data_IF_644506329086
#
_entry.id   IF_644506329086
#
_cell.length_a   1.000
_cell.length_b   1.000
_cell.length_c   1.000
_cell.angle_alpha   90.00
_cell.angle_beta   90.00
_cell.angle_gamma   90.00
#
_symmetry.space_group_name_H-M   'P 1'
#
loop_
_entity.id
_entity.type
_entity.pdbx_description
1 polymer ?
#
# COMPACT_ATOMS: atom_id res chain seq x y z
N UNK A 1 -46.01 38.75 -6.65
CA UNK A 1 -44.86 40.07 -6.17
C UNK A 1 -44.83 39.26 -4.56
N UNK A 2 -43.26 38.86 -4.59
CA UNK A 2 -42.48 39.45 -4.41
C UNK A 2 -41.49 38.15 -5.33
N UNK A 3 -40.21 38.46 -5.53
CA UNK A 3 -39.34 38.26 -6.21
C UNK A 3 -37.90 38.59 -4.97
N UNK A 4 -37.44 37.88 -4.26
CA UNK A 4 -36.29 37.93 -3.29
C UNK A 4 -35.20 37.74 -4.23
N UNK A 5 -34.13 38.92 -4.71
CA UNK A 5 -33.39 38.44 -5.38
C UNK A 5 -31.91 38.01 -4.23
N UNK A 6 -31.06 37.23 -5.03
CA UNK A 6 -29.93 36.55 -4.04
C UNK A 6 -28.68 37.89 -4.27
N UNK A 7 -28.64 38.95 -3.50
CA UNK A 7 -27.06 39.85 -3.48
C UNK A 7 -25.93 39.14 -2.80
N UNK A 8 -25.07 38.23 -4.03
CA UNK A 8 -24.29 37.60 -3.46
C UNK A 8 -23.08 38.91 -3.04
N UNK A 9 -23.12 38.48 -1.51
CA UNK A 9 -21.56 39.69 -0.92
C UNK A 9 -20.19 39.18 -1.38
N UNK A 10 -19.33 40.11 -1.87
CA UNK A 10 -18.49 39.91 -2.51
C UNK A 10 -17.47 39.44 -1.70
N UNK A 11 -16.40 38.55 -1.61
CA UNK A 11 -15.28 37.83 -0.60
C UNK A 11 -14.41 38.53 -0.27
N UNK A 12 -14.37 38.94 1.40
CA UNK A 12 -13.30 39.99 1.63
C UNK A 12 -12.02 39.94 1.45
N UNK A 13 -11.75 41.21 1.04
CA UNK A 13 -10.47 41.61 0.54
C UNK A 13 -9.19 40.80 1.24
N UNK A 14 -9.26 40.39 2.39
CA UNK A 14 -8.52 39.43 3.13
C UNK A 14 -8.54 37.55 2.65
N UNK A 15 -9.74 37.37 2.73
CA UNK A 15 -9.78 36.00 1.63
C UNK A 15 -9.31 35.95 0.81
N UNK A 16 -9.29 36.71 0.03
CA UNK A 16 -8.89 36.68 -1.32
C UNK A 16 -7.33 36.70 -1.36
N UNK A 17 -6.58 37.04 -0.78
CA UNK A 17 -5.13 37.63 -0.47
C UNK A 17 -4.97 35.97 0.34
N UNK A 18 -5.29 35.32 1.00
CA UNK A 18 -4.95 34.30 1.47
C UNK A 18 -5.31 32.79 0.69
N UNK A 19 -6.43 33.05 -0.35
CA UNK A 19 -6.46 32.06 -1.20
C UNK A 19 -5.56 32.49 -1.92
N UNK A 20 -5.08 33.61 -2.68
CA UNK A 20 -3.97 33.61 -3.56
C UNK A 20 -2.46 32.93 -3.10
N UNK A 21 -2.55 33.68 -1.90
CA UNK A 21 -1.29 33.35 -1.16
C UNK A 21 -1.17 31.31 -1.23
N UNK A 22 -1.86 31.08 -0.58
CA UNK A 22 -2.29 29.31 -0.24
C UNK A 22 -2.18 28.81 -1.89
N UNK A 23 -2.74 29.52 -2.92
CA UNK A 23 -2.52 29.26 -4.26
C UNK A 23 -0.98 28.95 -4.68
N UNK A 24 -0.28 30.11 -4.48
CA UNK A 24 1.23 30.78 -4.62
C UNK A 24 2.17 29.72 -4.00
N UNK A 25 1.69 29.31 -2.51
CA UNK A 25 2.76 28.47 -1.96
C UNK A 25 2.50 26.64 -2.38
N UNK A 26 1.32 26.50 -3.01
CA UNK A 26 0.97 25.40 -3.95
C UNK A 26 1.76 25.11 -4.84
N UNK A 27 1.79 26.06 -5.91
CA UNK A 27 2.56 25.98 -6.85
C UNK A 27 4.03 26.31 -6.58
N UNK A 28 4.31 26.89 -6.21
CA UNK A 28 5.69 26.98 -5.52
C UNK A 28 6.35 25.66 -4.72
N UNK A 29 5.80 25.09 -3.55
CA UNK A 29 6.27 24.26 -3.12
C UNK A 29 5.57 23.01 -4.53
N UNK A 30 5.09 22.85 -5.28
CA UNK A 30 5.06 22.05 -6.60
C UNK A 30 6.09 21.99 -7.80
N UNK A 31 6.60 23.03 -7.73
CA UNK A 31 7.39 23.76 -9.16
C UNK A 31 8.82 22.90 -8.02
N UNK A 32 9.02 23.28 -6.73
CA UNK A 32 10.03 23.00 -6.14
C UNK A 32 10.44 21.89 -5.56
N UNK A 33 9.13 21.23 -5.57
CA UNK A 33 9.61 19.42 -5.56
C UNK A 33 9.55 18.64 -6.87
N UNK A 34 9.01 19.67 -7.78
CA UNK A 34 9.38 18.91 -9.50
C UNK A 34 10.47 19.33 -9.58
N UNK A 35 11.33 20.25 -8.85
CA UNK A 35 12.93 20.37 -9.47
C UNK A 35 13.86 19.31 -8.87
N UNK A 36 13.63 19.28 -7.35
CA UNK A 36 14.41 18.09 -6.50
C UNK A 36 13.87 16.59 -6.96
N UNK A 37 12.74 16.40 -7.67
CA UNK A 37 12.36 15.41 -8.49
C UNK A 37 13.28 15.02 -9.42
N UNK A 38 13.38 16.63 -10.75
CA UNK A 38 14.13 16.05 -11.69
C UNK A 38 15.56 16.17 -11.50
N UNK A 39 16.08 17.28 -10.50
CA UNK A 39 17.90 16.65 -9.89
C UNK A 39 18.01 15.29 -9.79
N UNK A 40 16.98 14.20 -8.65
CA UNK A 40 16.97 13.06 -8.59
C UNK A 40 17.06 11.91 -9.67
N UNK A 41 16.00 12.53 -10.56
CA UNK A 41 16.15 11.97 -11.96
C UNK A 41 17.26 11.85 -12.74
N UNK A 42 18.12 13.30 -12.74
CA UNK A 42 18.80 13.52 -13.26
C UNK A 42 20.53 13.16 -12.50
N UNK A 43 20.18 12.93 -11.26
CA UNK A 43 21.17 12.19 -10.64
C UNK A 43 21.92 10.69 -10.28
N UNK A 44 20.76 10.25 -11.27
CA UNK A 44 20.89 8.66 -10.89
C UNK A 44 20.41 7.88 -10.02
N UNK A 45 19.84 8.75 -9.23
CA UNK A 45 19.21 8.31 -7.58
C UNK A 45 18.17 7.82 -8.00
N UNK A 46 17.11 8.36 -9.34
CA UNK A 46 15.92 7.45 -9.84
C UNK A 46 15.72 5.99 -9.88
N UNK A 47 17.27 5.59 -10.47
CA UNK A 47 17.57 3.95 -10.66
C UNK A 47 18.09 2.82 -9.75
N UNK A 48 17.47 3.14 -8.32
CA UNK A 48 17.89 2.70 -6.97
C UNK A 48 16.45 2.93 -6.26
N UNK A 49 15.16 2.89 -6.61
CA UNK A 49 14.31 3.00 -5.22
C UNK A 49 13.32 1.58 -5.52
N UNK A 50 13.61 0.69 -4.55
CA UNK A 50 12.82 -0.44 -4.65
C UNK A 50 11.49 -0.14 -3.41
N UNK A 51 11.76 1.02 -2.51
CA UNK A 51 10.38 1.32 -1.71
C UNK A 51 10.12 2.65 -1.87
N UNK A 52 9.41 3.21 -2.46
CA UNK A 52 9.39 5.04 -3.20
C UNK A 52 8.52 5.38 -2.22
N UNK A 53 9.10 6.59 -1.43
CA UNK A 53 8.27 7.86 -0.88
C UNK A 53 6.76 7.99 -1.04
N UNK A 54 5.86 8.50 -0.06
CA UNK A 54 4.33 8.92 -0.95
C UNK A 54 4.15 9.66 -2.30
N UNK A 55 5.53 10.75 -1.91
CA UNK A 55 5.49 11.93 -2.87
C UNK A 55 6.49 10.84 -4.02
N UNK A 56 6.80 10.10 -3.86
CA UNK A 56 7.24 9.82 -4.90
C UNK A 56 6.02 8.63 -5.70
N UNK A 57 5.68 8.05 -4.94
CA UNK A 57 3.89 7.26 -5.29
C UNK A 57 2.94 8.20 -6.52
N UNK A 58 2.83 8.75 -5.45
CA UNK A 58 2.17 9.88 -6.14
C UNK A 58 2.51 10.88 -7.63
N UNK A 59 3.25 10.69 -8.00
CA UNK A 59 4.47 10.72 -9.22
C UNK A 59 4.56 9.77 -10.07
N UNK A 60 3.20 9.71 -10.96
CA UNK A 60 2.91 8.47 -11.85
C UNK A 60 4.11 8.48 -13.17
N UNK A 61 4.68 9.61 -13.40
CA UNK A 61 6.13 9.84 -14.06
C UNK A 61 7.36 9.21 -13.35
N UNK A 62 7.53 9.92 -12.08
CA UNK A 62 8.74 9.40 -11.90
C UNK A 62 8.44 7.59 -11.30
N UNK A 63 7.55 6.90 -11.02
CA UNK A 63 7.53 5.41 -11.05
C UNK A 63 7.62 4.73 -12.32
N UNK A 64 7.04 5.17 -13.53
CA UNK A 64 7.27 4.82 -14.69
C UNK A 64 9.02 5.32 -14.62
N UNK A 65 9.65 5.85 -15.01
CA UNK A 65 11.01 6.22 -15.12
C UNK A 65 11.92 5.34 -14.55
N UNK A 66 11.68 5.77 -13.14
CA UNK A 66 12.20 4.74 -12.12
C UNK A 66 12.68 2.94 -13.01
N UNK A 67 11.74 2.48 -12.82
CA UNK A 67 11.17 1.24 -12.94
C UNK A 67 11.89 1.03 -14.74
N UNK A 68 11.66 2.01 -15.55
CA UNK A 68 12.36 2.27 -16.56
C UNK A 68 13.79 2.50 -16.83
N UNK A 69 14.37 2.72 -15.89
CA UNK A 69 15.86 3.20 -15.59
C UNK A 69 16.23 1.74 -15.21
N UNK A 70 16.16 1.12 -14.31
CA UNK A 70 16.34 -0.24 -13.92
C UNK A 70 16.58 -1.09 -14.75
N UNK A 71 15.27 -1.48 -15.57
CA UNK A 71 15.40 -1.97 -16.76
C UNK A 71 16.66 -1.97 -17.51
N UNK A 72 17.04 -0.39 -17.95
CA UNK A 72 18.33 -0.09 -18.34
C UNK A 72 19.44 -0.52 -17.72
N UNK A 73 19.25 -0.72 -16.77
CA UNK A 73 20.74 -1.07 -16.07
C UNK A 73 20.94 -2.75 -16.21
N UNK A 74 19.79 -3.57 -16.45
CA UNK A 74 19.52 -5.08 -17.08
C UNK A 74 18.92 -5.21 -15.66
N UNK A 75 18.67 -4.67 -14.59
CA UNK A 75 17.57 -5.37 -13.89
C UNK A 75 16.21 -5.71 -14.72
N UNK A 76 15.75 -6.66 -13.81
CA UNK A 76 14.29 -7.46 -14.12
C UNK A 76 13.45 -6.92 -13.14
N UNK A 77 12.88 -6.13 -12.71
CA UNK A 77 12.48 -5.47 -11.50
C UNK A 77 10.48 -5.97 -12.01
N UNK A 78 9.76 -6.77 -11.13
CA UNK A 78 8.34 -7.18 -10.46
C UNK A 78 7.88 -5.85 -9.93
N UNK A 79 6.46 -5.56 -10.35
CA UNK A 79 5.88 -5.01 -9.53
C UNK A 79 5.21 -5.06 -8.16
N UNK A 80 5.28 -5.21 -7.18
CA UNK A 80 4.71 -5.63 -6.09
C UNK A 80 3.58 -4.57 -5.27
N UNK A 81 2.25 -4.61 -5.28
CA UNK A 81 1.44 -3.95 -5.06
C UNK A 81 0.94 -4.50 -3.02
N UNK A 82 0.77 -3.20 -2.47
CA UNK A 82 0.19 -3.63 -0.94
C UNK A 82 0.33 -2.31 -0.10
N UNK A 83 0.20 -2.21 1.23
CA UNK A 83 0.48 -1.14 2.18
C UNK A 83 1.56 -1.25 2.85
N UNK A 84 1.21 -0.89 4.18
CA UNK A 84 2.48 -0.86 5.03
C UNK A 84 3.49 -2.13 5.27
N UNK A 85 3.27 -3.13 5.13
CA UNK A 85 3.97 -4.58 5.05
C UNK A 85 4.98 -4.63 3.72
N UNK A 86 4.24 -3.54 2.64
CA UNK A 86 5.92 -3.72 2.25
C UNK A 86 7.08 -2.54 2.64
N UNK A 87 6.60 -1.97 3.83
CA UNK A 87 7.84 -0.97 4.38
C UNK A 87 9.24 -2.31 5.25
N UNK A 88 10.33 -2.58 4.37
CA UNK A 88 11.30 -2.98 4.80
C UNK A 88 11.72 -2.98 6.31
N UNK A 89 11.34 -1.65 7.07
CA UNK A 89 11.64 -1.49 8.58
C UNK A 89 11.64 -2.64 9.32
N UNK A 90 10.64 -3.43 9.33
CA UNK A 90 10.23 -4.35 10.07
C UNK A 90 10.61 -5.55 9.97
N UNK A 91 10.39 -6.34 8.78
CA UNK A 91 11.45 -7.10 8.29
C UNK A 91 12.77 -7.57 7.59
N UNK A 92 13.28 -6.04 7.82
CA UNK A 92 15.15 -6.24 7.77
C UNK A 92 14.92 -6.49 6.36
N UNK A 93 16.56 -7.16 6.25
CA UNK A 93 17.19 -7.33 5.30
C UNK A 93 16.52 -8.59 4.43
N UNK A 94 16.02 -9.77 4.78
CA UNK A 94 15.16 -10.73 4.05
C UNK A 94 14.28 -10.18 3.09
N UNK A 95 13.30 -9.21 3.57
CA UNK A 95 12.65 -8.37 3.19
C UNK A 95 12.77 -8.62 1.68
N UNK A 96 11.38 -8.20 0.59
CA UNK A 96 11.41 -8.36 -0.80
C UNK A 96 12.12 -7.11 -1.35
N UNK A 97 11.72 -6.00 -0.68
CA UNK A 97 12.17 -4.22 -1.03
C UNK A 97 14.04 -4.78 -0.86
N UNK A 98 14.43 -5.22 -0.03
CA UNK A 98 15.63 -5.51 0.17
C UNK A 98 16.45 -6.90 -0.73
N UNK A 99 15.88 -7.79 -0.07
CA UNK A 99 16.74 -9.18 -0.42
C UNK A 99 16.48 -9.30 -2.06
N UNK A 100 15.33 -9.01 -2.54
CA UNK A 100 15.43 -9.00 -4.60
C UNK A 100 15.42 -7.84 -4.60
N UNK A 101 16.21 -6.94 -4.76
CA UNK A 101 16.16 -5.44 -5.05
C UNK A 101 17.62 -5.47 -5.54
N UNK A 102 18.26 -4.94 -6.38
CA UNK A 102 19.60 -4.88 -6.91
C UNK A 102 19.93 -6.01 -8.04
N UNK A 103 19.18 -6.29 -8.40
CA UNK A 103 19.52 -7.57 -9.20
C UNK A 103 20.47 -8.67 -8.65
N UNK A 104 20.52 -9.05 -7.18
CA UNK A 104 21.15 -10.08 -6.99
C UNK A 104 21.08 -11.51 -7.14
N UNK A 105 19.62 -11.82 -7.77
CA UNK A 105 19.09 -13.22 -7.71
C UNK A 105 18.44 -13.19 -9.34
N UNK A 106 18.98 -12.60 -9.99
CA UNK A 106 17.70 -12.13 -11.70
C UNK A 106 16.07 -11.98 -11.58
N UNK A 107 15.68 -11.73 -10.10
CA UNK A 107 14.32 -11.61 -9.66
C UNK A 107 14.52 -10.02 -9.46
N UNK A 108 14.01 -9.17 -9.65
CA UNK A 108 13.96 -7.86 -8.75
C UNK A 108 12.95 -7.60 -8.58
N UNK A 109 12.59 -6.61 -7.60
CA UNK A 109 11.37 -5.94 -7.33
C UNK A 109 11.25 -4.46 -6.68
N UNK A 110 9.92 -4.23 -7.60
CA UNK A 110 9.71 -2.33 -6.85
C UNK A 110 8.44 -2.40 -6.40
N UNK A 111 8.43 -2.32 -5.34
CA UNK A 111 7.04 -1.97 -4.22
C UNK A 111 6.29 -0.86 -4.77
N UNK A 112 4.85 -1.07 -4.78
CA UNK A 112 3.81 0.06 -5.17
C UNK A 112 2.99 0.04 -3.95
N UNK A 113 3.04 0.97 -2.90
CA UNK A 113 2.22 0.88 -2.23
C UNK A 113 2.52 1.77 -0.79
N UNK A 114 1.68 2.34 0.18
CA UNK A 114 2.19 2.93 1.46
C UNK A 114 0.97 2.51 2.56
N UNK A 115 1.36 2.42 4.11
CA UNK A 115 -0.02 2.59 4.44
C UNK A 115 -1.42 3.58 3.99
N UNK A 116 -2.21 2.49 4.66
CA UNK A 116 -3.70 2.97 3.73
C UNK A 116 -3.80 3.00 2.04
N UNK A 117 -2.73 2.42 1.54
CA UNK A 117 -3.01 2.08 -0.14
C UNK A 117 -4.33 0.56 0.22
N UNK A 118 -4.94 1.15 -0.43
CA UNK A 118 -6.45 -0.36 -0.36
C UNK A 118 -6.63 -0.84 -2.04
N UNK A 119 -7.60 -1.31 -2.44
CA UNK A 119 -7.58 -2.22 -3.02
C UNK A 119 -8.36 -1.43 -4.49
N UNK A 120 -8.58 -0.33 -4.33
CA UNK A 120 -9.86 0.65 -5.54
C UNK A 120 -7.96 1.74 -5.65
N UNK A 121 -7.37 1.82 -5.03
CA UNK A 121 -6.41 2.77 -4.96
C UNK A 121 -5.20 2.05 -6.53
N UNK A 122 -5.30 0.64 -5.96
CA UNK A 122 -4.16 -0.17 -6.74
C UNK A 122 -4.85 -1.14 -8.03
N UNK A 123 -6.48 -0.72 -8.10
CA UNK A 123 -6.77 -1.03 -9.70
C UNK A 123 -6.31 -0.04 -10.12
N UNK A 124 -6.68 1.63 -10.01
CA UNK A 124 -5.20 2.66 -10.81
C UNK A 124 -3.98 2.25 -11.01
N UNK A 125 -3.53 1.80 -10.33
CA UNK A 125 -2.03 2.02 -10.22
C UNK A 125 -1.63 0.70 -10.96
N UNK A 126 -1.81 -0.45 -10.80
CA UNK A 126 -2.25 -1.89 -11.69
C UNK A 126 -1.87 -1.77 -12.56
N UNK A 127 -3.37 -0.95 -13.19
CA UNK A 127 -3.84 -0.49 -14.86
C UNK A 127 -2.90 0.35 -15.70
N UNK A 128 -2.54 1.43 -14.68
CA UNK A 128 -1.68 2.33 -15.58
C UNK A 128 -0.25 2.08 -15.57
N UNK A 129 -0.23 1.43 -14.62
CA UNK A 129 1.78 0.78 -14.77
C UNK A 129 1.79 -0.62 -15.77
N UNK A 130 0.86 -1.31 -15.44
CA UNK A 130 0.93 -2.30 -16.28
C UNK A 130 0.75 -1.91 -17.80
N UNK A 131 0.30 -1.68 -18.33
CA UNK A 131 -0.31 -0.92 -19.71
C UNK A 131 0.77 0.16 -19.87
N UNK A 132 1.22 0.54 -19.19
CA UNK A 132 2.47 2.05 -19.81
C UNK A 132 3.83 1.28 -19.75
N UNK A 133 4.03 -0.08 -19.09
CA UNK A 133 5.64 -0.22 -18.76
C UNK A 133 5.56 -1.72 -19.51
N UNK A 134 4.30 -2.78 -19.85
CA UNK A 134 4.12 -3.93 -20.37
C UNK A 134 4.19 -4.82 -19.68
N UNK A 135 4.35 -4.41 -18.05
CA UNK A 135 4.05 -5.46 -17.52
C UNK A 135 3.12 -6.82 -17.48
N UNK A 136 3.77 -8.04 -17.91
CA UNK A 136 2.39 -9.22 -17.53
C UNK A 136 2.61 -9.67 -16.04
N UNK A 137 3.33 -9.44 -15.75
CA UNK A 137 3.33 -10.39 -14.25
C UNK A 137 3.47 -9.50 -13.02
N UNK A 138 2.70 -9.40 -11.91
CA UNK A 138 2.86 -8.58 -10.66
C UNK A 138 2.11 -9.47 -9.41
N UNK A 139 3.08 -8.49 -8.12
CA UNK A 139 2.31 -9.46 -7.18
C UNK A 139 1.40 -8.67 -6.43
N UNK A 140 0.25 -9.07 -5.84
CA UNK A 140 -0.54 -8.34 -5.16
C UNK A 140 -1.01 -8.58 -3.59
N UNK A 141 -0.16 -7.93 -2.30
CA UNK A 141 -0.56 -8.34 -1.04
C UNK A 141 -2.04 -7.73 -0.82
N UNK A 142 -2.56 -8.75 -0.16
CA UNK A 142 -4.11 -8.46 1.14
C UNK A 142 -4.18 -8.19 2.21
N UNK A 143 -4.54 -7.65 2.82
CA UNK A 143 -4.44 -7.75 4.24
C UNK A 143 -5.70 -8.09 4.66
N UNK A 144 -6.42 -8.38 6.06
CA UNK A 144 -7.59 -8.20 6.43
C UNK A 144 -7.77 -7.29 6.62
N UNK A 145 -7.08 -6.37 7.56
CA UNK A 145 -6.97 -4.85 7.68
C UNK A 145 -8.08 -3.68 6.96
N UNK A 146 -7.89 -4.44 5.61
CA UNK A 146 -8.40 -3.16 4.21
C UNK A 146 -9.91 -3.46 4.46
N UNK A 147 -10.18 -4.85 4.72
CA UNK A 147 -11.55 -5.66 4.67
C UNK A 147 -12.32 -5.55 6.16
N UNK A 148 -11.80 -5.27 7.37
CA UNK A 148 -12.43 -4.82 8.63
C UNK A 148 -13.65 -3.89 8.29
N UNK A 149 -14.58 -4.37 8.51
CA UNK A 149 -15.90 -2.97 8.31
C UNK A 149 -15.88 -1.41 8.73
N UNK A 150 -15.13 -1.36 9.56
CA UNK A 150 -14.93 -0.20 10.26
C UNK A 150 -13.78 0.54 9.70
N UNK A 151 -13.45 0.04 8.61
CA UNK A 151 -12.10 0.61 7.89
C UNK A 151 -12.89 2.15 6.86
N UNK A 152 -12.29 3.22 6.93
CA UNK A 152 -12.79 4.01 6.14
C UNK A 152 -11.80 4.80 5.05
N UNK A 153 -11.92 4.76 4.03
CA UNK A 153 -10.65 4.51 2.81
C UNK A 153 -10.61 6.24 2.55
N UNK A 154 -11.53 6.94 3.17
CA UNK A 154 -11.34 8.53 3.26
C UNK A 154 -10.35 8.65 3.43
N UNK A 155 -9.93 8.34 4.83
CA UNK A 155 -9.21 8.82 5.51
C UNK A 155 -7.63 8.81 5.20
N UNK A 156 -7.13 7.60 4.15
CA UNK A 156 -5.84 7.29 3.16
C UNK A 156 -5.73 8.25 1.83
N UNK A 157 -6.62 7.83 1.06
CA UNK A 157 -6.86 7.86 -0.34
C UNK A 157 -6.13 9.12 -1.00
N UNK A 158 -6.49 9.99 -0.98
CA UNK A 158 -6.61 11.35 -1.27
C UNK A 158 -4.79 11.70 -1.09
N UNK A 159 -4.58 11.40 -0.20
CA UNK A 159 -3.14 11.25 0.06
C UNK A 159 -2.21 10.45 -0.70
N UNK A 160 -2.73 9.48 -1.14
CA UNK A 160 -2.16 8.64 -2.18
C UNK A 160 -1.92 9.09 -4.00
N UNK A 161 -3.33 9.51 -4.09
CA UNK A 161 -3.60 10.38 -5.24
C UNK A 161 -2.85 9.86 -6.31
N UNK A 162 -2.67 9.98 -7.30
CA UNK A 162 -1.48 10.63 -8.38
C UNK A 162 -2.94 10.54 -9.80
N UNK A 163 -2.67 12.06 -9.83
CA UNK A 163 -3.65 12.07 -10.99
C UNK A 163 -2.73 12.16 -12.49
N UNK A 164 -1.46 11.87 -12.71
CA UNK A 164 -1.12 11.04 -14.01
C UNK A 164 -1.38 9.57 -13.90
N UNK A 165 -1.30 8.83 -13.01
CA UNK A 165 -1.61 7.59 -12.93
C UNK A 165 -3.56 7.38 -13.29
N UNK A 166 -3.91 8.01 -12.56
CA UNK A 166 -5.38 7.90 -12.94
C UNK A 166 -5.92 8.43 -14.04
N UNK A 167 -5.25 9.24 -15.18
CA UNK A 167 -5.22 9.30 -16.64
C UNK A 167 -4.80 8.52 -17.34
N UNK A 168 -4.12 7.79 -16.95
CA UNK A 168 -2.91 6.85 -17.44
C UNK A 168 -3.88 5.61 -17.86
N UNK A 169 -4.97 5.45 -16.20
CA UNK A 169 -5.55 4.49 -16.53
C UNK A 169 -7.08 4.61 -17.43
N UNK A 170 -7.74 5.91 -17.00
CA UNK A 170 -8.66 6.33 -17.75
C UNK A 170 -8.97 6.40 -19.09
N UNK A 171 -7.39 6.73 -19.71
CA UNK A 171 -7.68 7.25 -21.17
C UNK A 171 -6.67 5.90 -21.75
N UNK A 172 -6.37 4.09 -21.07
CA UNK A 172 -6.33 3.37 -21.82
C UNK A 172 -7.40 2.72 -22.48
N UNK A 173 -6.85 2.42 -23.74
CA UNK A 173 -8.13 1.44 -24.45
C UNK A 173 -8.26 -0.33 -24.09
N UNK A 174 -7.13 -0.21 -23.14
CA UNK A 174 -7.58 -1.75 -22.79
C UNK A 174 -8.70 -1.88 -21.15
N UNK A 175 -8.86 -0.63 -21.00
CA UNK A 175 -10.43 -1.02 -19.75
C UNK A 175 -11.51 -0.80 -20.26
N UNK A 176 -12.35 -1.44 -20.11
CA UNK A 176 -13.75 -1.25 -20.44
C UNK A 176 -14.56 0.30 -19.81
N UNK A 177 -15.46 0.94 -20.54
CA UNK A 177 -15.73 1.76 -20.07
C UNK A 177 -16.93 1.88 -18.69
N UNK A 178 -16.98 0.65 -18.55
CA UNK A 178 -18.13 0.10 -17.32
C UNK A 178 -16.86 -0.29 -16.04
N UNK A 179 -15.68 -0.74 -16.25
CA UNK A 179 -14.96 -0.66 -15.25
C UNK A 179 -14.38 0.90 -14.55
N UNK A 180 -13.86 1.49 -15.65
CA UNK A 180 -13.50 2.64 -15.89
C UNK A 180 -14.87 4.08 -14.58
N UNK A 181 -16.09 3.94 -15.17
CA UNK A 181 -16.78 4.23 -14.37
C UNK A 181 -16.64 3.98 -12.98
N UNK A 182 -16.93 2.23 -12.86
CA UNK A 182 -17.07 1.93 -11.63
C UNK A 182 -15.59 2.25 -10.47
N UNK A 183 -14.81 2.36 -10.74
CA UNK A 183 -13.59 2.60 -10.19
C UNK A 183 -13.71 4.20 -10.09
N UNK A 184 -13.91 5.35 -11.28
CA UNK A 184 -14.01 6.68 -10.96
C UNK A 184 -14.98 7.02 -10.08
N UNK A 185 -16.19 6.39 -10.26
CA UNK A 185 -17.44 6.20 -9.21
C UNK A 185 -16.96 6.09 -7.51
N UNK A 186 -16.43 4.96 -7.50
CA UNK A 186 -15.44 4.69 -6.25
C UNK A 186 -14.76 5.75 -5.59
N UNK A 187 -14.01 6.16 -6.63
CA UNK A 187 -12.70 7.22 -5.59
C UNK A 187 -13.47 8.41 -5.31
N UNK A 188 -14.36 8.81 -5.92
CA UNK A 188 -15.33 10.00 -5.81
C UNK A 188 -15.94 9.82 -4.33
N UNK A 189 -16.65 8.38 -4.17
CA UNK A 189 -16.91 8.12 -2.77
C UNK A 189 -15.87 8.49 -1.42
N UNK A 190 -14.90 8.50 -2.09
CA UNK A 190 -13.44 8.61 -1.22
C UNK A 190 -13.19 9.82 -0.94
N UNK A 191 -13.52 11.11 -1.81
CA UNK A 191 -13.27 12.48 -1.87
C UNK A 191 -11.95 12.84 -3.21
N UNK A 192 -12.08 11.74 -3.62
CA UNK A 192 -11.47 11.78 -5.10
C UNK A 192 -12.14 11.76 -6.06
N UNK A 193 -12.82 13.27 -6.27
CA UNK A 193 -13.69 13.75 -7.44
C UNK A 193 -13.15 13.98 -9.31
N UNK A 194 -12.56 12.71 -9.70
CA UNK A 194 -12.20 12.91 -11.49
C UNK A 194 -13.17 12.83 -12.07
N UNK A 195 -14.31 13.25 -11.78
CA UNK A 195 -15.93 13.63 -13.17
C UNK A 195 -16.16 14.42 -13.65
N UNK A 196 -15.44 15.80 -13.23
CA UNK A 196 -15.20 17.42 -13.81
C UNK A 196 -13.61 17.31 -14.61
N UNK A 197 -13.31 18.24 -15.01
CA UNK A 197 -12.60 18.65 -15.69
C UNK A 197 -11.44 19.64 -14.97
N UNK A 198 -12.17 19.43 -13.83
CA UNK A 198 -10.52 20.21 -12.52
C UNK A 198 -10.21 19.71 -11.98
N UNK A 199 -8.93 19.90 -11.08
CA UNK A 199 -8.22 18.90 -10.53
C UNK A 199 -9.14 18.28 -9.01
N UNK A 200 -8.92 17.15 -9.40
CA UNK A 200 -9.56 16.20 -8.58
C UNK A 200 -9.88 16.56 -6.44
N UNK A 201 -8.81 17.14 -6.18
CA UNK A 201 -8.33 17.53 -4.94
C UNK A 201 -8.81 18.78 -4.46
N UNK A 202 -9.50 19.86 -6.10
CA UNK A 202 -9.82 21.20 -5.12
C UNK A 202 -10.83 21.47 -4.27
N UNK A 203 -11.63 19.94 -4.19
CA UNK A 203 -13.03 19.65 -3.64
C UNK A 203 -12.22 19.44 -1.91
N UNK A 204 -11.10 18.89 -2.03
CA UNK A 204 -10.72 18.32 -0.84
C UNK A 204 -10.50 19.64 0.68
N UNK A 205 -10.07 21.01 -0.12
CA UNK A 205 -9.78 22.06 0.69
C UNK A 205 -10.71 23.09 1.34
N UNK A 206 -11.69 22.61 0.87
CA UNK A 206 -12.99 23.31 1.56
C UNK A 206 -13.79 22.05 2.73
N UNK A 207 -13.30 21.11 2.24
CA UNK A 207 -13.26 20.14 3.43
C UNK A 207 -12.33 19.68 4.92
N UNK A 208 -11.44 20.39 4.35
CA UNK A 208 -10.20 20.56 5.35
C UNK A 208 -10.91 21.34 7.14
N UNK A 209 -11.38 22.21 6.40
CA UNK A 209 -12.62 23.31 7.45
C UNK A 209 -13.54 22.49 8.17
N UNK A 210 -14.28 21.55 7.90
CA UNK A 210 -15.20 20.74 8.60
C UNK A 210 -14.51 19.14 9.60
N UNK A 211 -13.27 18.74 8.97
CA UNK A 211 -12.68 17.96 8.93
C UNK A 211 -11.95 18.41 10.66
N UNK A 212 -11.70 19.95 10.90
CA UNK A 212 -10.71 20.43 11.81
C UNK A 212 -11.74 20.18 12.91
N UNK A 213 -13.54 20.53 12.86
CA UNK A 213 -14.54 20.17 13.79
C UNK A 213 -14.81 18.74 14.53
N UNK A 214 -13.96 17.40 13.16
CA UNK A 214 -14.90 16.45 13.54
C UNK A 214 -13.22 15.28 14.06
N UNK A 215 -12.64 16.13 14.23
CA UNK A 215 -11.47 15.62 15.01
C UNK A 215 -10.75 16.19 15.88
N UNK A 216 -12.24 16.79 16.93
CA UNK A 216 -12.16 17.09 18.80
C UNK A 216 -12.83 15.16 19.58
N UNK A 217 -13.50 14.62 18.87
CA UNK A 217 -14.79 13.85 19.22
C UNK A 217 -14.24 12.06 19.14
N UNK A 218 -13.38 11.66 18.63
CA UNK A 218 -12.93 10.40 18.68
C UNK A 218 -12.15 10.16 17.67
N UNK A 219 -11.20 9.38 18.49
CA UNK A 219 -9.86 8.55 18.17
C UNK A 219 -8.42 9.51 18.23
N UNK A 220 -8.28 9.69 19.24
CA UNK A 220 -6.50 10.50 19.36
C UNK A 220 -5.95 9.01 19.70
N UNK A 221 -5.43 8.66 18.42
CA UNK A 221 -4.43 8.03 18.03
C UNK A 221 -3.95 8.15 16.68
N UNK A 222 -2.90 9.10 16.70
CA UNK A 222 -1.95 9.41 15.99
C UNK A 222 -2.19 10.12 14.39
N UNK A 223 -3.23 11.23 14.49
CA UNK A 223 -3.48 12.39 13.29
C UNK A 223 -2.54 13.33 13.64
N UNK A 224 -1.37 13.78 14.51
CA UNK A 224 -0.47 14.89 14.19
C UNK A 224 0.31 14.51 13.52
N UNK A 225 0.14 13.86 12.61
CA UNK A 225 1.30 13.27 11.66
C UNK A 225 1.00 12.98 10.19
N UNK A 226 -0.03 13.39 10.01
CA UNK A 226 -0.55 13.43 8.56
C UNK A 226 -1.05 14.83 7.90
N UNK A 227 -0.45 15.96 8.81
CA UNK A 227 -0.06 17.00 8.12
C UNK A 227 1.07 17.04 6.89
N UNK A 228 0.84 17.17 5.71
CA UNK A 228 1.17 17.31 4.68
C UNK A 228 3.16 17.15 4.35
N UNK A 229 3.39 18.25 5.62
CA UNK A 229 4.77 18.10 5.85
C UNK A 229 5.74 16.87 6.48
N UNK A 230 5.34 15.87 6.81
CA UNK A 230 5.93 14.20 7.71
C UNK A 230 5.12 13.34 6.75
N UNK A 231 4.62 13.26 5.70
CA UNK A 231 4.38 12.72 4.67
C UNK A 231 5.92 12.63 3.80
N UNK A 232 6.27 13.94 3.61
CA UNK A 232 7.42 14.61 2.87
C UNK A 232 8.68 14.49 3.17
N UNK A 233 8.90 13.90 4.68
CA UNK A 233 10.17 14.11 5.40
C UNK A 233 10.57 12.53 5.56
N UNK A 234 9.91 11.63 5.49
CA UNK A 234 10.09 9.94 5.56
C UNK A 234 11.55 9.89 4.64
N UNK A 235 12.80 10.15 4.31
CA UNK A 235 13.73 9.80 3.24
C UNK A 235 13.09 8.34 3.20
N UNK A 236 12.98 7.82 1.73
CA UNK A 236 12.95 6.19 1.86
C UNK A 236 14.46 6.16 2.01
N UNK A 237 14.41 4.90 2.99
CA UNK A 237 15.53 4.03 3.26
C UNK A 237 16.16 4.16 1.80
N UNK A 238 17.81 4.92 2.03
CA UNK A 238 18.46 4.54 1.30
C UNK A 238 18.51 3.22 0.29
N UNK A 239 18.53 3.20 -0.72
CA UNK A 239 18.61 1.28 -1.12
C UNK A 239 20.33 1.05 -0.99
N UNK A 240 20.48 0.36 0.22
CA UNK A 240 21.55 -0.16 0.48
C UNK A 240 21.39 -1.85 -0.57
N UNK A 241 22.55 -1.72 -1.58
CA UNK A 241 23.13 -2.82 -1.79
C UNK A 241 23.17 -3.25 -0.57
N UNK A 242 22.68 -4.59 -0.29
CA UNK A 242 22.48 -5.43 0.45
C UNK A 242 24.19 -6.07 1.11
N UNK A 243 24.26 -5.08 2.68
CA UNK A 243 25.43 -4.99 2.90
C UNK A 243 25.39 -6.83 3.69
N UNK A 244 24.99 -7.54 3.09
CA UNK A 244 24.87 -8.95 3.68
C UNK A 244 24.24 -9.96 2.59
N UNK A 245 25.67 -10.76 2.51
CA UNK A 245 26.35 -11.78 2.23
C UNK A 245 24.59 -12.50 1.44
N UNK A 246 24.59 -12.32 0.19
CA UNK A 246 23.36 -12.72 -0.79
C UNK A 246 23.64 -14.44 -0.75
N UNK A 247 22.92 -15.26 0.32
CA UNK A 247 23.47 -16.66 -0.03
C UNK A 247 22.83 -17.39 -1.30
N UNK A 248 23.87 -17.96 -2.08
CA UNK A 248 24.13 -18.57 -3.22
C UNK A 248 24.02 -19.92 -2.98
N UNK A 249 23.02 -21.03 -4.15
CA UNK A 249 23.39 -22.23 -4.22
C UNK A 249 24.28 -22.31 -5.86
N UNK A 250 24.90 -23.14 -6.22
CA UNK A 250 25.66 -23.09 -7.22
C UNK A 250 25.15 -22.82 -8.51
N UNK A 251 24.28 -23.11 -8.37
CA UNK A 251 23.23 -22.21 -10.11
C UNK A 251 22.89 -20.60 -10.05
N UNK A 252 23.15 -19.99 -8.61
CA UNK A 252 23.35 -18.84 -8.79
C UNK A 252 21.66 -18.29 -8.49
N UNK A 253 20.64 -19.46 -7.84
CA UNK A 253 19.55 -19.58 -7.13
C UNK A 253 19.55 -18.86 -5.77
N UNK A 254 18.65 -18.08 -5.19
CA UNK A 254 18.93 -17.87 -3.62
C UNK A 254 19.02 -19.25 -2.93
N UNK A 255 19.72 -19.41 -1.84
CA UNK A 255 19.69 -20.53 -0.76
C UNK A 255 18.74 -20.24 0.38
N UNK A 256 17.58 -20.18 -0.36
CA UNK A 256 16.45 -19.90 0.99
C UNK A 256 16.57 -21.29 1.95
N UNK A 257 17.37 -21.93 1.96
CA UNK A 257 16.86 -22.76 3.84
C UNK A 257 18.51 -21.95 4.44
N UNK A 258 19.29 -21.44 3.80
CA UNK A 258 20.03 -20.64 5.12
C UNK A 258 19.73 -19.22 4.93
N UNK A 259 18.62 -18.44 3.62
CA UNK A 259 17.92 -17.69 4.25
C UNK A 259 16.93 -17.73 5.81
N UNK A 260 16.05 -18.46 5.25
CA UNK A 260 15.40 -18.91 6.06
C UNK A 260 15.59 -19.12 7.60
N UNK A 261 16.49 -20.21 7.82
CA UNK A 261 17.58 -20.06 9.26
C UNK A 261 17.87 -18.71 9.34
N UNK A 262 18.75 -17.80 8.65
CA UNK A 262 19.41 -16.88 9.45
C UNK A 262 17.67 -15.45 9.84
N UNK A 263 17.08 -15.45 8.94
CA UNK A 263 15.62 -15.12 9.08
C UNK A 263 14.68 -15.34 10.33
N UNK A 264 15.01 -16.50 10.83
CA UNK A 264 14.17 -17.13 11.97
C UNK A 264 15.02 -16.78 12.68
N UNK A 265 15.99 -16.90 13.14
CA UNK A 265 16.92 -16.61 14.16
C UNK A 265 16.91 -15.08 14.72
N UNK A 266 17.01 -14.13 13.31
CA UNK A 266 17.02 -12.80 14.07
C UNK A 266 15.26 -12.79 14.56
N UNK A 267 14.07 -13.04 13.89
CA UNK A 267 13.09 -13.11 14.37
C UNK A 267 12.87 -13.11 15.72
N UNK A 268 13.44 -14.48 15.95
CA UNK A 268 13.45 -14.86 17.46
C UNK A 268 14.44 -14.48 18.66
N UNK A 269 15.33 -14.09 18.07
CA UNK A 269 16.28 -13.03 18.92
C UNK A 269 15.21 -11.44 19.30
N UNK A 270 14.75 -10.97 18.43
CA UNK A 270 13.89 -9.99 18.64
C UNK A 270 12.51 -9.74 19.45
N UNK A 271 12.10 -11.12 19.70
CA UNK A 271 10.81 -11.38 19.84
C UNK A 271 11.30 -12.62 21.49
N UNK A 272 12.39 -12.45 21.61
CA UNK A 272 12.83 -13.23 23.39
C UNK A 272 12.24 -12.80 24.40
N UNK A 273 11.94 -11.44 24.45
CA UNK A 273 11.45 -10.96 26.03
C UNK A 273 9.98 -11.09 26.26
N UNK A 274 8.88 -11.39 25.22
CA UNK A 274 7.95 -11.99 25.10
C UNK A 274 7.38 -13.48 24.27
N UNK A 275 6.54 -13.50 25.86
CA UNK A 275 5.76 -15.21 24.96
C UNK A 275 5.66 -15.39 23.91
N UNK A 276 4.51 -14.41 23.13
CA UNK A 276 3.91 -14.40 22.11
C UNK A 276 4.48 -13.93 20.86
N UNK A 277 5.58 -13.66 20.90
CA UNK A 277 6.59 -14.19 19.37
C UNK A 277 6.37 -12.21 18.94
N UNK A 278 6.06 -11.16 19.83
CA UNK A 278 6.36 -9.58 18.99
C UNK A 278 7.61 -8.82 19.05
N UNK A 279 8.34 -8.20 18.09
CA UNK A 279 8.89 -7.65 18.42
C UNK A 279 9.19 -6.91 19.92
N UNK A 280 10.67 -7.00 20.71
CA UNK A 280 10.23 -6.70 21.62
C UNK A 280 10.17 -5.18 22.18
N UNK A 281 10.42 -4.31 21.55
CA UNK A 281 10.75 -3.22 21.57
C UNK A 281 9.62 -2.21 21.11
N UNK A 282 8.36 -3.06 20.28
CA UNK A 282 6.97 -2.78 20.05
C UNK A 282 6.19 -3.36 20.72
N UNK A 283 6.21 -4.62 21.32
CA UNK A 283 5.88 -5.22 22.80
C UNK A 283 5.60 -4.16 23.90
N UNK A 284 6.43 -3.42 24.10
CA UNK A 284 7.01 -2.83 25.65
C UNK A 284 6.21 -1.27 25.59
N UNK A 285 6.17 -0.62 24.18
CA UNK A 285 6.24 0.38 23.68
C UNK A 285 4.65 0.71 23.67
N UNK A 286 4.14 -0.77 22.83
CA UNK A 286 2.62 -0.47 22.01
C UNK A 286 1.75 -1.49 22.10
N UNK A 287 1.88 -2.37 22.32
CA UNK A 287 0.79 -3.44 23.07
C UNK A 287 -0.23 -3.36 23.60
N UNK A 288 0.07 -2.57 24.83
CA UNK A 288 -1.09 -2.08 25.76
C UNK A 288 -1.87 -1.16 24.83
N UNK A 289 -1.60 -0.25 24.82
CA UNK A 289 -2.36 0.87 23.99
C UNK A 289 -3.16 0.12 22.73
N UNK A 290 -2.72 -0.93 21.91
CA UNK A 290 -3.19 -1.01 20.89
C UNK A 290 -4.50 -2.06 21.14
N UNK A 291 -4.09 -3.35 21.99
CA UNK A 291 -5.23 -4.22 22.25
C UNK A 291 -5.96 -3.56 23.00
N UNK A 292 -5.95 -2.69 24.00
CA UNK A 292 -7.31 -1.43 24.64
C UNK A 292 -8.08 -0.67 23.43
N UNK A 293 -7.56 -0.02 22.69
CA UNK A 293 -7.86 0.66 21.43
C UNK A 293 -8.78 -0.54 20.78
N UNK A 294 -8.18 -1.77 20.17
CA UNK A 294 -9.07 -2.98 19.34
C UNK A 294 -10.22 -3.20 20.21
N UNK A 295 -10.04 -3.75 21.47
CA UNK A 295 -11.40 -3.99 22.53
C UNK A 295 -12.05 -2.67 22.40
N UNK A 296 -11.95 -1.47 22.27
CA UNK A 296 -12.57 -0.62 22.90
C UNK A 296 -13.49 0.15 21.75
N UNK A 297 -12.75 -0.19 20.48
CA UNK A 297 -13.06 0.73 19.08
C UNK A 297 -13.53 -0.24 18.11
N UNK A 298 -13.47 -1.32 18.51
CA UNK A 298 -13.65 -2.36 16.93
C UNK A 298 -14.86 -2.21 17.58
N UNK A 299 -16.07 -2.29 16.24
CA UNK A 299 -17.27 -2.55 16.26
C UNK A 299 -17.77 -3.36 14.79
N UNK A 300 -18.88 -4.36 14.86
CA UNK A 300 -19.55 -4.95 13.92
C UNK A 300 -20.79 -4.44 13.59
N UNK A 301 -21.43 -3.68 12.22
CA UNK A 301 -22.90 -3.19 12.42
C UNK A 301 -23.78 -4.36 13.13
N UNK A 302 -25.02 -4.01 12.97
CA UNK A 302 -26.33 -4.75 13.21
C UNK A 302 -26.74 -5.49 12.30
N UNK A 303 -26.27 -5.39 11.50
CA UNK A 303 -25.96 -6.58 10.19
C UNK A 303 -25.03 -7.84 10.79
N UNK A 304 -24.38 -7.47 11.49
CA UNK A 304 -22.92 -9.14 11.45
C UNK A 304 -22.03 -9.11 10.57
N UNK A 305 -21.86 -7.96 9.49
CA UNK A 305 -21.25 -7.87 8.96
C UNK A 305 -19.48 -7.51 9.13
N UNK A 306 -18.26 -8.69 9.61
CA UNK A 306 -17.39 -8.08 10.11
C UNK A 306 -16.04 -7.81 8.40
N UNK A 307 -16.77 -8.33 6.99
CA UNK A 307 -16.09 -7.57 6.32
C UNK A 307 -16.30 -6.44 5.39
N UNK A 308 -16.09 -6.05 5.31
CA UNK A 308 -16.93 -4.56 3.96
C UNK A 308 -16.69 -5.04 2.61
N UNK A 309 -17.90 -5.64 2.35
CA UNK A 309 -18.40 -6.15 0.63
C UNK A 309 -17.92 -4.50 0.08
N UNK A 310 -18.05 -3.30 0.59
CA UNK A 310 -16.86 -2.16 -0.01
C UNK A 310 -15.68 -2.80 -0.64
N UNK A 311 -14.79 -2.88 0.45
CA UNK A 311 -13.31 -3.32 0.31
C UNK A 311 -13.12 -4.60 -1.18
N UNK A 312 -14.26 -5.65 -0.66
CA UNK A 312 -14.26 -6.49 -1.72
C UNK A 312 -14.78 -6.73 -2.90
N UNK A 313 -15.39 -5.64 -3.09
CA UNK A 313 -15.72 -5.11 -4.73
C UNK A 313 -15.18 -4.46 -5.55
N UNK A 314 -13.75 -3.49 -4.94
CA UNK A 314 -12.50 -3.11 -5.29
C UNK A 314 -11.65 -4.24 -5.22
N UNK A 315 -11.54 -4.99 -4.77
CA UNK A 315 -10.47 -6.53 -4.60
C UNK A 315 -10.69 -6.86 -5.98
N UNK A 316 -12.31 -7.10 -6.49
CA UNK A 316 -12.69 -7.80 -7.36
C UNK A 316 -12.28 -6.98 -8.45
N UNK A 317 -12.47 -5.53 -8.64
CA UNK A 317 -12.19 -4.62 -9.35
C UNK A 317 -10.80 -4.49 -9.75
N UNK A 318 -9.92 -4.53 -8.68
CA UNK A 318 -8.44 -4.34 -8.97
C UNK A 318 -8.14 -5.88 -9.69
N UNK A 319 -8.38 -7.13 -9.06
CA UNK A 319 -8.44 -7.91 -10.29
C UNK A 319 -8.93 -8.29 -11.73
N UNK A 320 -10.11 -7.71 -12.27
CA UNK A 320 -10.58 -7.50 -13.25
C UNK A 320 -9.27 -6.43 -14.20
N UNK A 321 -9.17 -5.35 -13.52
CA UNK A 321 -8.15 -4.29 -14.04
C UNK A 321 -6.87 -5.46 -14.71
N UNK A 322 -6.44 -6.60 -13.66
CA UNK A 322 -5.09 -7.45 -14.15
C UNK A 322 -5.29 -7.89 -15.39
N UNK A 323 -7.04 -9.11 -15.48
CA UNK A 323 -7.61 -9.56 -16.58
C UNK A 323 -7.45 -8.69 -17.51
N UNK A 324 -8.44 -7.45 -17.43
CA UNK A 324 -8.14 -6.95 -18.99
C UNK A 324 -7.07 -6.00 -19.30
N UNK A 325 -6.17 -5.84 -18.57
CA UNK A 325 -4.68 -5.79 -19.15
C UNK A 325 -3.92 -6.73 -19.83
N UNK A 326 -4.13 -7.82 -19.49
CA UNK A 326 -3.84 -9.28 -19.65
C UNK A 326 -2.30 -9.60 -18.87
N UNK A 327 -3.13 -9.08 -17.44
CA UNK A 327 -1.74 -9.19 -16.64
C UNK A 327 -2.23 -10.39 -15.60
N UNK A 328 -0.82 -11.14 -15.20
CA UNK A 328 -0.94 -12.22 -14.39
C UNK A 328 -0.63 -11.84 -12.86
N UNK A 329 -1.65 -11.84 -12.44
CA UNK A 329 -1.69 -11.13 -10.11
C UNK A 329 -0.95 -12.57 -9.69
N UNK A 330 -0.45 -12.08 -9.10
CA UNK A 330 -0.35 -13.23 -7.00
C UNK A 330 -0.76 -12.27 -6.42
N UNK A 331 -1.76 -13.43 -5.58
CA UNK A 331 -2.56 -12.40 -4.60
C UNK A 331 -1.61 -13.17 -3.29
N UNK A 332 -0.65 -12.15 -2.78
CA UNK A 332 -0.15 -12.73 -1.37
C UNK A 332 -1.28 -12.48 0.00
N UNK A 333 -1.75 -13.44 0.48
CA UNK A 333 -2.84 -13.66 1.18
C UNK A 333 -1.83 -13.41 2.72
N UNK A 334 -2.04 -12.53 3.43
CA UNK A 334 -1.19 -12.10 4.70
C UNK A 334 -2.10 -12.13 5.47
N UNK A 335 -1.72 -13.40 6.68
CA UNK A 335 -2.66 -13.65 7.79
C UNK A 335 -2.28 -12.90 8.70
N UNK A 336 -3.15 -12.65 9.79
CA UNK A 336 -3.33 -11.81 11.05
C UNK A 336 -2.66 -12.45 12.16
N UNK A 337 -1.81 -12.05 13.36
CA UNK A 337 -1.27 -12.55 14.27
C UNK A 337 -2.42 -12.85 15.43
N UNK A 338 -2.35 -14.84 15.05
CA UNK A 338 -3.93 -15.09 15.91
C UNK A 338 -3.63 -14.82 17.27
N UNK A 339 -3.16 -15.27 17.95
CA UNK A 339 -2.83 -14.77 19.52
C UNK A 339 -3.55 -13.07 19.95
N UNK A 340 -2.55 -12.53 18.34
CA UNK A 340 -3.50 -10.88 19.09
C UNK A 340 -5.27 -10.52 19.26
N UNK A 341 -5.29 -11.33 17.84
CA UNK A 341 -6.64 -11.23 17.29
C UNK A 341 -7.60 -11.80 17.94
N UNK A 342 -7.13 -13.19 18.69
CA UNK A 342 -8.25 -13.67 19.28
C UNK A 342 -8.71 -13.55 20.83
N UNK A 343 -7.87 -11.83 21.12
CA UNK A 343 -8.26 -10.88 22.02
C UNK A 343 -9.32 -10.22 21.85
N UNK A 344 -9.99 -9.87 20.37
CA UNK A 344 -10.49 -8.93 19.96
C UNK A 344 -11.81 -9.37 19.00
N UNK A 345 -12.96 -9.27 18.56
CA UNK A 345 -13.73 -9.38 18.09
C UNK A 345 -13.77 -10.25 16.67
N UNK A 346 -12.41 -9.92 15.95
CA UNK A 346 -12.34 -10.95 15.28
C UNK A 346 -11.24 -12.27 15.40
N UNK A 347 -12.10 -12.96 15.58
CA UNK A 347 -12.02 -14.48 16.51
C UNK A 347 -11.32 -15.07 15.28
N UNK A 348 -10.64 -16.25 16.03
CA UNK A 348 -9.87 -17.19 14.68
C UNK A 348 -11.44 -17.74 13.67
N UNK A 349 -12.30 -18.03 14.12
CA UNK A 349 -13.67 -18.44 12.89
C UNK A 349 -13.60 -17.30 12.20
N UNK A 350 -13.87 -16.10 12.88
CA UNK A 350 -14.02 -15.14 11.97
C UNK A 350 -13.03 -14.64 10.91
N UNK A 351 -11.65 -14.54 11.35
CA UNK A 351 -10.41 -14.72 10.54
C UNK A 351 -10.61 -15.94 9.43
N UNK A 352 -10.91 -16.72 9.71
CA UNK A 352 -11.11 -18.12 9.00
C UNK A 352 -12.23 -17.29 7.86
N UNK A 353 -12.97 -16.89 8.12
CA UNK A 353 -13.88 -16.61 6.93
C UNK A 353 -13.65 -15.98 6.17
N UNK A 354 -13.05 -14.94 6.54
CA UNK A 354 -11.74 -13.53 5.56
C UNK A 354 -10.82 -14.63 4.85
N UNK A 355 -10.21 -15.77 5.35
CA UNK A 355 -9.04 -16.12 4.44
C UNK A 355 -9.93 -17.12 3.15
N UNK A 356 -10.86 -17.66 3.76
CA UNK A 356 -11.70 -18.42 2.41
C UNK A 356 -12.12 -17.32 1.55
N UNK A 357 -12.63 -16.12 1.98
CA UNK A 357 -13.55 -14.61 1.07
C UNK A 357 -12.28 -14.40 0.03
N UNK A 358 -11.12 -14.67 0.55
CA UNK A 358 -10.24 -14.41 -0.55
C UNK A 358 -9.73 -15.14 -1.60
N UNK A 359 -9.40 -16.62 -0.74
CA UNK A 359 -9.17 -17.87 -2.01
C UNK A 359 -10.37 -17.95 -2.60
N UNK A 360 -11.09 -17.63 -1.99
CA UNK A 360 -13.10 -18.33 -3.29
C UNK A 360 -13.01 -17.09 -4.40
N UNK A 361 -12.52 -15.74 -4.27
CA UNK A 361 -12.45 -14.79 -4.50
C UNK A 361 -11.21 -14.76 -6.08
N UNK A 362 -10.37 -15.31 -5.27
CA UNK A 362 -9.39 -15.01 -6.37
C UNK A 362 -9.65 -16.22 -7.49
N UNK A 363 -10.29 -17.39 -7.24
CA UNK A 363 -10.34 -18.75 -7.62
C UNK A 363 -11.63 -18.44 -8.53
N UNK A 364 -12.58 -17.81 -8.01
CA UNK A 364 -13.82 -17.08 -8.87
C UNK A 364 -12.86 -16.25 -10.61
N UNK A 365 -11.51 -15.35 -10.29
CA UNK A 365 -11.02 -14.90 -11.18
C UNK A 365 -9.70 -15.92 -11.84
N UNK A 366 -9.72 -17.05 -11.61
CA UNK A 366 -8.31 -17.93 -12.15
C UNK A 366 -6.92 -17.05 -11.48
N UNK A 367 -6.90 -16.51 -10.34
CA UNK A 367 -6.08 -16.01 -9.87
C UNK A 367 -5.07 -17.30 -8.34
N UNK A 368 -3.81 -17.25 -8.90
CA UNK A 368 -2.96 -17.50 -8.08
C UNK A 368 -2.80 -16.98 -6.63
N UNK A 369 -2.73 -18.09 -5.56
CA UNK A 369 -2.65 -17.56 -4.11
C UNK A 369 -1.64 -17.73 -3.79
N UNK A 370 -0.45 -16.83 -2.90
CA UNK A 370 0.63 -17.31 -1.72
C UNK A 370 -0.57 -16.85 -0.71
N UNK A 371 -1.24 -18.28 0.38
CA UNK A 371 -1.51 -17.96 1.22
C UNK A 371 -0.65 -18.31 2.55
N UNK A 372 -0.66 -17.51 3.46
CA UNK A 372 0.09 -17.31 4.89
C UNK A 372 -1.19 -17.44 5.31
N UNK A 373 -2.05 -17.95 5.63
CA UNK A 373 -3.08 -18.18 6.54
C UNK A 373 -2.85 -19.26 7.42
N UNK A 374 -2.06 -19.88 7.14
CA UNK A 374 -1.63 -21.27 8.41
C UNK A 374 -0.54 -20.71 8.88
N UNK A 375 -0.10 -19.52 8.81
CA UNK A 375 0.95 -18.73 9.69
C UNK A 375 0.69 -17.60 10.83
N UNK A 376 -0.52 -17.74 10.69
CA UNK A 376 -1.26 -16.95 12.14
C UNK A 376 -1.02 -17.28 13.25
N UNK A 377 -0.70 -18.17 13.82
CA UNK A 377 0.17 -18.85 14.77
C UNK A 377 1.64 -18.59 14.93
N UNK A 378 2.57 -18.81 13.85
CA UNK A 378 3.82 -18.88 13.52
C UNK A 378 4.47 -17.70 14.73
N UNK A 379 4.73 -18.10 16.33
CA UNK A 379 5.58 -16.63 16.75
C UNK A 379 6.77 -16.19 16.13
N UNK A 380 7.33 -16.24 15.42
CA UNK A 380 8.47 -15.62 14.97
C UNK A 380 7.93 -14.80 13.47
N UNK A 381 6.73 -15.38 13.09
CA UNK A 381 6.32 -14.73 11.45
C UNK A 381 6.03 -13.40 11.42
N UNK A 382 5.78 -13.00 12.40
CA UNK A 382 5.09 -11.13 12.58
C UNK A 382 6.24 -10.64 13.23
N UNK A 383 6.16 -9.18 12.94
CA UNK A 383 7.18 -8.35 13.94
C UNK A 383 6.04 -7.72 14.83
N UNK A 384 4.89 -7.18 14.27
CA UNK A 384 3.86 -6.92 15.61
C UNK A 384 2.50 -7.85 15.28
N UNK A 385 1.49 -6.79 15.28
CA UNK A 385 0.16 -7.79 15.17
C UNK A 385 -0.03 -7.68 13.69
N UNK A 386 0.40 -7.54 12.76
CA UNK A 386 0.21 -8.04 11.30
C UNK A 386 1.44 -7.38 9.94
N UNK A 387 2.34 -7.24 10.95
CA UNK A 387 3.35 -6.55 9.74
C UNK A 387 4.58 -7.79 9.97
N UNK A 388 5.16 -8.48 8.73
CA UNK A 388 5.87 -9.65 9.02
C UNK A 388 7.40 -9.01 9.64
N UNK A 389 7.77 -10.35 10.08
CA UNK A 389 9.07 -9.85 10.86
C UNK A 389 10.30 -10.43 9.95
N UNK A 390 11.15 -10.88 10.36
CA UNK A 390 12.55 -11.63 9.37
C UNK A 390 12.38 -12.77 8.43
N UNK A 391 11.55 -13.64 9.64
CA UNK A 391 10.96 -14.51 9.32
C UNK A 391 9.89 -14.68 7.98
N UNK A 392 8.59 -13.94 8.37
CA UNK A 392 7.65 -13.70 7.16
C UNK A 392 7.86 -13.22 5.99
N UNK A 393 8.93 -12.11 6.45
CA UNK A 393 9.15 -11.14 5.26
C UNK A 393 10.14 -12.40 4.40
N UNK A 394 11.39 -13.28 4.80
CA UNK A 394 11.76 -14.19 3.85
C UNK A 394 10.79 -15.17 3.35
N UNK A 395 10.12 -15.69 3.65
CA UNK A 395 8.82 -16.59 3.00
C UNK A 395 7.73 -15.55 1.90
N UNK A 396 7.60 -14.25 1.97
CA UNK A 396 7.16 -13.57 1.22
C UNK A 396 8.24 -13.35 -0.13
N UNK A 397 9.33 -12.84 0.21
CA UNK A 397 10.99 -13.07 -1.03
C UNK A 397 10.84 -14.21 -1.72
N UNK A 398 10.67 -15.22 -0.62
CA UNK A 398 10.69 -17.16 -1.37
C UNK A 398 9.06 -16.85 -2.24
N UNK A 399 8.46 -16.52 -1.68
CA UNK A 399 7.09 -16.52 -2.55
C UNK A 399 6.89 -15.99 -3.81
N UNK A 400 7.54 -14.53 -3.57
CA UNK A 400 7.44 -13.59 -4.91
C UNK A 400 8.66 -13.99 -6.12
N UNK A 401 10.00 -14.55 -5.40
CA UNK A 401 10.85 -15.01 -6.60
C UNK A 401 10.40 -16.58 -7.25
N UNK A 402 9.68 -17.55 -6.39
CA UNK A 402 9.63 -18.45 -7.15
C UNK A 402 8.07 -18.54 -8.24
N UNK A 403 7.17 -17.42 -8.00
CA UNK A 403 5.68 -17.11 -9.13
C UNK A 403 6.63 -16.12 -9.90
N UNK A 404 7.59 -15.06 -9.90
CA UNK A 404 8.01 -14.59 -10.77
C UNK A 404 8.87 -15.54 -11.70
N UNK A 405 9.94 -16.17 -11.74
CA UNK A 405 10.43 -17.17 -12.12
C UNK A 405 10.07 -18.06 -12.68
N UNK A 406 9.09 -18.80 -11.89
CA UNK A 406 7.96 -20.70 -12.82
C UNK A 406 6.77 -20.47 -12.83
N UNK A 407 6.47 -19.24 -12.56
CA UNK A 407 4.37 -18.79 -12.73
C UNK A 407 4.11 -19.34 -10.87
N UNK A 408 4.51 -20.49 -9.85
CA UNK A 408 4.05 -20.70 -8.94
C UNK A 408 4.72 -19.98 -7.76
N UNK A 409 4.17 -19.73 -6.26
CA UNK A 409 4.66 -19.26 -5.38
C UNK A 409 4.62 -20.56 -4.88
N UNK A 410 6.08 -20.49 -3.70
CA UNK A 410 6.40 -21.35 -2.52
C UNK A 410 6.23 -20.44 -1.12
N UNK A 411 5.33 -21.53 -0.86
CA UNK A 411 4.72 -20.70 0.54
C UNK A 411 5.48 -21.44 1.85
#
# INVERSE_FOLDING_TARGET
MERQENTGEPLSRRRFISVCAALAGTVAAGSLGSWHLRQEVASGVSASVAYPSAGQLSNFAFMRDAFSARKAKGEHPYLVFGSSELNPRHGGWPHPARLLSGGAYDVDTMMVGRAGATSIWHAVEMGALATTLGVRRIAFFVSMQWFMCYRDPRKSLPALFSEGAYRAFSDSHEFSDELKRRVTKRMAVYGVDCRGGGSPLGALVSNVDDAAKAYTDGLRVDLKLIGKAKLADEQPPELVRGDADHPLLADGSPDWDAILARANKLAAERSAGNADGYDDAWYRAKYARWIQGAQEQWSVPASGAYFSKRELEEFKMALQVCQEAGVDPLVVLQPAKGIAYDQTIYTREVRSSYYELIRSTCAEHGVEVADFSGREYDPTFFFDYSHPSAEGAARYSRALYTFFKNGHPQV
#
